data_IF_171665112196
#
_entry.id   IF_171665112196
#
_cell.length_a   1.000
_cell.length_b   1.000
_cell.length_c   1.000
_cell.angle_alpha   90.00
_cell.angle_beta   90.00
_cell.angle_gamma   90.00
#
_symmetry.space_group_name_H-M   'P 1'
#
loop_
_entity.id
_entity.type
_entity.pdbx_description
1 polymer ?
#
# COMPACT_ATOMS: atom_id res chain seq x y z
N UNK A 1 1.42 4.83 25.68
CA UNK A 1 1.02 5.52 24.86
C UNK A 1 0.30 4.93 23.64
N UNK A 2 -0.20 4.22 24.03
CA UNK A 2 -1.15 3.48 22.67
C UNK A 2 -1.63 4.49 21.90
N UNK A 3 -0.68 4.59 20.34
CA UNK A 3 -1.96 5.22 19.76
C UNK A 3 -3.15 4.76 18.84
N UNK A 4 -4.27 5.35 19.55
CA UNK A 4 -5.72 4.98 19.30
C UNK A 4 -5.91 6.05 17.54
N UNK A 5 -5.54 5.68 16.64
CA UNK A 5 -5.40 6.51 15.06
C UNK A 5 -5.58 5.15 14.88
N UNK A 6 -6.99 5.15 14.00
CA UNK A 6 -7.46 4.22 13.31
C UNK A 6 -6.41 4.95 11.91
N UNK A 7 -5.52 4.02 11.03
CA UNK A 7 -5.63 4.21 9.69
C UNK A 7 -6.16 3.17 8.75
N UNK A 8 -6.42 4.05 7.39
CA UNK A 8 -6.88 2.74 6.37
C UNK A 8 -5.69 3.08 5.37
N UNK A 9 -6.06 1.75 4.06
CA UNK A 9 -5.25 1.72 3.48
C UNK A 9 -5.29 2.44 2.04
N UNK A 10 -4.68 3.00 1.79
CA UNK A 10 -5.22 3.84 0.26
C UNK A 10 -4.27 3.36 -1.03
N UNK A 11 -4.91 2.90 -2.27
CA UNK A 11 -3.99 2.96 -3.23
C UNK A 11 -4.09 3.96 -4.37
N UNK A 12 -2.99 4.38 -5.01
CA UNK A 12 -2.73 5.01 -6.36
C UNK A 12 -3.24 4.59 -7.00
N UNK A 13 -3.42 5.01 -8.60
CA UNK A 13 -3.57 4.65 -9.88
C UNK A 13 -2.08 3.63 -10.45
N UNK A 14 -1.13 3.96 -9.60
CA UNK A 14 0.34 3.28 -10.15
C UNK A 14 0.42 1.79 -9.25
N UNK A 15 -0.98 1.30 -8.54
CA UNK A 15 -1.03 0.24 -7.80
C UNK A 15 -0.17 -0.10 -6.64
N UNK A 16 0.26 1.66 -5.89
CA UNK A 16 1.03 1.90 -5.07
C UNK A 16 -0.10 1.87 -3.82
N UNK A 17 0.45 1.25 -2.56
CA UNK A 17 -0.08 1.23 -0.88
C UNK A 17 0.27 1.74 -0.58
N UNK A 18 -0.42 2.76 0.50
CA UNK A 18 0.04 3.83 1.52
C UNK A 18 -1.26 3.43 2.41
N UNK A 19 -0.54 4.03 3.73
CA UNK A 19 -1.22 4.10 4.88
C UNK A 19 -1.89 5.84 5.18
N UNK A 20 -3.03 5.71 5.14
CA UNK A 20 -3.48 6.94 5.52
C UNK A 20 -4.10 6.98 6.55
N UNK A 21 -4.57 8.41 7.28
CA UNK A 21 -5.06 8.78 8.11
C UNK A 21 -6.99 8.82 8.37
N UNK A 22 -7.96 8.05 8.70
CA UNK A 22 -9.21 7.53 8.21
C UNK A 22 -9.61 8.68 9.25
N UNK A 23 -9.36 9.39 9.86
CA UNK A 23 -10.43 10.94 10.24
C UNK A 23 -9.75 11.65 8.98
N UNK A 24 -8.63 12.05 8.15
CA UNK A 24 -8.45 12.83 7.38
C UNK A 24 -9.30 12.07 5.79
N UNK A 25 -9.28 13.52 4.99
CA UNK A 25 -10.02 13.20 3.79
C UNK A 25 -8.94 12.75 2.72
N UNK A 26 -9.37 11.99 1.64
CA UNK A 26 -8.56 11.26 0.69
C UNK A 26 -8.19 12.21 0.14
N UNK A 27 -6.63 12.59 -0.79
CA UNK A 27 -6.36 13.26 -1.69
C UNK A 27 -6.88 12.63 -2.60
N UNK A 28 -7.13 13.52 -3.77
CA UNK A 28 -7.72 13.25 -5.07
C UNK A 28 -6.54 12.45 -5.71
N UNK A 29 -7.03 11.31 -6.32
CA UNK A 29 -6.48 10.12 -6.94
C UNK A 29 -5.58 8.73 -5.95
N UNK A 30 -6.50 9.30 -4.86
CA UNK A 30 -5.90 7.70 -4.03
C UNK A 30 -7.35 7.40 -3.59
N UNK A 31 -7.66 6.49 -3.57
CA UNK A 31 -8.41 5.54 -3.35
C UNK A 31 -8.81 4.94 -2.11
N UNK A 32 -9.56 4.27 -1.12
CA UNK A 32 -9.39 3.52 -0.17
C UNK A 32 -10.32 2.07 -0.43
N UNK A 33 -8.99 1.08 -0.13
CA UNK A 33 -8.96 -0.25 -0.69
C UNK A 33 -10.09 -1.04 0.73
N UNK A 34 -10.91 -0.01 1.77
CA UNK A 34 -11.80 -0.82 2.55
C UNK A 34 -10.95 -1.59 3.62
N UNK A 35 -9.82 -1.55 3.89
CA UNK A 35 -9.46 -2.37 5.28
C UNK A 35 -8.47 -0.96 6.42
N UNK A 36 -8.85 -0.90 7.53
CA UNK A 36 -8.39 0.10 8.48
C UNK A 36 -8.80 -0.75 9.58
N UNK A 37 -7.98 -0.28 10.26
CA UNK A 37 -6.97 -0.37 11.55
C UNK A 37 -6.08 0.41 12.48
N UNK A 38 -5.60 -0.35 13.55
CA UNK A 38 -4.09 0.03 13.93
C UNK A 38 -3.19 0.34 12.84
N UNK A 39 -1.81 1.17 12.82
CA UNK A 39 -0.42 1.48 11.96
C UNK A 39 0.00 -0.05 11.99
N UNK A 40 0.59 -0.50 12.69
CA UNK A 40 1.07 -1.99 12.86
C UNK A 40 -0.33 -2.72 11.53
N UNK A 41 -1.36 -2.97 12.25
CA UNK A 41 -1.91 -3.93 11.33
C UNK A 41 -2.52 -3.62 9.86
N UNK A 42 -3.06 -2.66 9.21
CA UNK A 42 -2.61 -1.58 7.91
C UNK A 42 -1.30 -2.27 7.62
N UNK A 43 -0.30 -2.15 8.13
CA UNK A 43 1.75 -2.21 7.17
C UNK A 43 1.33 -4.12 7.50
N UNK A 44 1.00 -4.61 8.45
CA UNK A 44 1.26 -6.10 7.93
C UNK A 44 0.44 -6.49 6.91
N UNK A 45 -1.10 -5.85 6.50
CA UNK A 45 -1.92 -6.00 5.48
C UNK A 45 -1.00 -5.66 4.39
N UNK A 46 -0.65 -4.31 4.08
CA UNK A 46 0.70 -4.21 3.28
C UNK A 46 1.36 -5.24 2.54
N UNK A 47 2.25 -5.17 3.70
CA UNK A 47 3.31 -6.37 3.28
C UNK A 47 2.54 -7.72 2.76
N UNK A 48 1.62 -8.47 3.97
CA UNK A 48 1.02 -9.33 2.83
C UNK A 48 0.19 -9.45 1.43
N UNK A 49 -0.19 -8.22 1.26
CA UNK A 49 -0.77 -7.94 -0.25
C UNK A 49 -0.08 -7.32 -1.40
N UNK A 50 1.16 -6.54 -0.59
CA UNK A 50 2.39 -6.20 -1.45
C UNK A 50 3.49 -7.04 -1.73
N UNK A 51 3.48 -8.22 -1.63
CA UNK A 51 4.16 -9.31 -1.94
C UNK A 51 5.01 -9.31 -3.13
N UNK A 52 4.58 -8.73 -4.47
CA UNK A 52 5.59 -8.57 -5.11
C UNK A 52 5.38 -6.78 -5.88
N UNK A 53 6.25 -6.50 -4.83
CA UNK A 53 7.25 -4.88 -4.62
C UNK A 53 7.87 -4.97 -6.12
N UNK A 54 8.19 -6.13 -6.67
CA UNK A 54 8.64 -5.66 -8.14
C UNK A 54 8.40 -4.36 -9.01
N UNK A 55 8.96 -3.29 -9.41
CA UNK A 55 7.80 -2.82 -10.35
C UNK A 55 8.28 -3.06 -11.41
N UNK A 56 7.31 -3.34 -12.13
CA UNK A 56 7.00 -3.63 -13.62
C UNK A 56 8.40 -3.52 -14.41
N UNK A 57 8.70 -2.30 -14.08
CA UNK A 57 10.43 -1.94 -14.94
C UNK A 57 11.59 -3.28 -14.87
N UNK A 58 11.57 -3.49 -13.50
CA UNK A 58 12.41 -4.47 -12.91
C UNK A 58 12.35 -5.99 -13.56
N UNK A 59 10.48 -6.34 -13.41
CA UNK A 59 10.18 -7.59 -14.02
C UNK A 59 11.05 -7.64 -15.46
N UNK A 60 10.77 -6.77 -16.50
CA UNK A 60 10.86 -6.55 -17.88
C UNK A 60 12.60 -6.67 -17.87
N UNK A 61 13.25 -6.11 -16.82
CA UNK A 61 15.12 -6.39 -16.71
C UNK A 61 15.40 -7.98 -16.05
N UNK A 62 14.82 -8.08 -15.45
CA UNK A 62 15.32 -9.58 -15.54
C UNK A 62 14.93 -11.00 -16.11
N UNK A 63 13.68 -10.24 -16.72
CA UNK A 63 13.31 -11.83 -18.19
C UNK A 63 13.90 -11.60 -19.37
N UNK A 64 15.27 -10.63 -19.65
CA UNK A 64 16.31 -10.50 -20.54
C UNK A 64 17.70 -10.70 -19.70
N UNK A 65 17.62 -11.20 -18.83
CA UNK A 65 18.97 -11.49 -18.51
C UNK A 65 19.32 -12.89 -18.49
N UNK A 66 18.48 -13.97 -18.66
CA UNK A 66 18.64 -15.16 -18.64
C UNK A 66 18.99 -15.96 -20.29
N UNK A 67 19.04 -15.35 -21.14
CA UNK A 67 19.56 -15.79 -22.15
C UNK A 67 21.22 -16.00 -22.36
#
# INVERSE_FOLDING_TARGET
MTDDRVYQIVVNHEEQYSIWDSKMDIPTGWSPVGVSGSRAECLTHIERTWTDITPLSVRKKYAKASA
#
